data_IF_137467616108
#
_entry.id   IF_137467616108
#
_cell.length_a   1.000
_cell.length_b   1.000
_cell.length_c   1.000
_cell.angle_alpha   90.00
_cell.angle_beta   90.00
_cell.angle_gamma   90.00
#
_symmetry.space_group_name_H-M   'P 1'
#
loop_
_entity.id
_entity.type
_entity.pdbx_description
1 polymer ?
#
# COMPACT_ATOMS: atom_id res chain seq x y z
N UNK A 1 29.74 -13.17 7.84
CA UNK A 1 29.18 -14.87 7.00
C UNK A 1 30.31 -14.47 5.83
N UNK A 2 29.40 -13.69 4.84
CA UNK A 2 30.03 -13.34 3.44
C UNK A 2 31.79 -13.51 3.46
N UNK A 3 31.76 -12.04 4.23
CA UNK A 3 33.32 -11.83 5.03
C UNK A 3 34.24 -13.25 5.50
N UNK A 4 33.24 -13.91 5.93
CA UNK A 4 34.20 -14.73 6.59
C UNK A 4 34.12 -16.23 5.91
N UNK A 5 33.99 -16.08 4.66
CA UNK A 5 33.49 -17.28 3.54
C UNK A 5 32.85 -18.18 4.03
N UNK A 6 32.10 -18.04 4.91
CA UNK A 6 31.23 -19.26 5.55
C UNK A 6 29.80 -19.61 4.80
N UNK A 7 29.56 -18.75 3.55
CA UNK A 7 28.55 -18.87 2.37
C UNK A 7 29.15 -19.57 0.89
N UNK A 8 28.24 -20.36 0.32
CA UNK A 8 28.95 -20.37 -1.58
C UNK A 8 28.57 -19.19 -1.89
N UNK A 9 27.39 -18.57 -1.48
CA UNK A 9 26.67 -17.64 -2.28
C UNK A 9 26.17 -16.35 -1.68
N UNK A 10 26.31 -15.03 -2.08
CA UNK A 10 26.35 -14.04 -1.36
C UNK A 10 24.34 -13.65 -1.87
N UNK A 11 23.73 -14.56 -1.61
CA UNK A 11 22.51 -14.56 -0.99
C UNK A 11 22.27 -15.87 0.05
N UNK A 12 20.68 -15.07 0.70
CA UNK A 12 20.14 -15.37 1.63
C UNK A 12 18.41 -15.39 1.42
N UNK A 13 17.54 -16.71 1.67
CA UNK A 13 16.08 -17.07 0.73
C UNK A 13 15.31 -17.39 1.99
N UNK A 14 14.17 -16.61 1.83
CA UNK A 14 13.34 -17.10 2.67
C UNK A 14 12.00 -17.83 2.29
N UNK A 15 11.34 -19.32 2.80
CA UNK A 15 9.92 -19.96 2.19
C UNK A 15 9.44 -19.72 3.88
N UNK A 16 8.32 -19.11 4.01
CA UNK A 16 7.63 -18.87 5.27
C UNK A 16 6.22 -20.31 4.35
N UNK A 17 6.54 -21.13 5.60
CA UNK A 17 4.97 -21.86 5.31
C UNK A 17 3.89 -21.58 5.75
N UNK A 18 2.64 -21.63 5.41
CA UNK A 18 1.34 -20.81 5.53
C UNK A 18 0.21 -21.70 5.99
N UNK A 19 0.90 -22.82 6.28
CA UNK A 19 -0.04 -24.44 6.93
C UNK A 19 0.26 -23.83 8.47
N UNK A 20 -1.06 -23.76 9.15
CA UNK A 20 -0.72 -23.68 10.72
C UNK A 20 -0.98 -24.95 10.66
N UNK A 21 -1.35 -25.94 10.24
CA UNK A 21 -1.21 -27.35 10.60
C UNK A 21 0.22 -28.45 10.42
N UNK A 22 1.25 -27.65 9.66
CA UNK A 22 2.62 -27.96 8.94
C UNK A 22 3.32 -28.15 10.55
N UNK A 23 4.32 -29.17 10.20
CA UNK A 23 5.35 -28.99 11.40
C UNK A 23 6.45 -28.25 11.33
N UNK A 24 6.75 -28.08 9.72
CA UNK A 24 7.73 -26.97 9.34
C UNK A 24 7.05 -25.43 9.08
N UNK A 25 7.28 -24.90 9.77
CA UNK A 25 6.49 -23.63 9.99
C UNK A 25 7.52 -22.28 8.77
N UNK A 26 8.59 -22.85 8.25
CA UNK A 26 9.67 -22.02 6.97
C UNK A 26 10.83 -22.54 7.51
N UNK A 27 11.47 -21.88 6.31
CA UNK A 27 13.16 -22.02 6.50
C UNK A 27 13.97 -20.51 6.17
N UNK A 28 15.18 -20.36 6.22
CA UNK A 28 15.74 -19.88 6.11
C UNK A 28 17.21 -19.92 5.33
N UNK A 29 17.39 -19.92 4.35
CA UNK A 29 19.11 -20.40 3.62
C UNK A 29 20.03 -19.27 3.66
N UNK A 30 21.17 -19.36 4.43
CA UNK A 30 22.22 -18.35 4.16
C UNK A 30 23.46 -19.35 3.36
N UNK A 31 23.61 -18.23 1.98
CA UNK A 31 24.48 -18.74 1.49
C UNK A 31 23.86 -19.77 0.04
N UNK A 32 22.84 -19.74 0.23
CA UNK A 32 21.78 -20.48 -1.37
C UNK A 32 20.23 -20.40 -1.12
N UNK A 33 19.58 -21.40 -2.46
CA UNK A 33 18.22 -21.23 -2.32
C UNK A 33 17.64 -22.75 -2.56
N UNK A 34 16.90 -23.24 -1.67
CA UNK A 34 16.59 -24.59 -1.66
C UNK A 34 15.29 -24.72 -2.97
N UNK A 35 15.87 -25.47 -4.13
CA UNK A 35 14.32 -25.33 -5.57
C UNK A 35 12.91 -26.38 -4.85
N UNK A 36 13.15 -26.88 -3.41
CA UNK A 36 11.84 -27.40 -3.30
C UNK A 36 11.06 -26.42 -2.70
N UNK A 37 11.53 -24.94 -2.42
CA UNK A 37 10.64 -24.38 -1.72
C UNK A 37 9.52 -23.16 -2.48
N UNK A 38 9.96 -23.73 -4.10
CA UNK A 38 9.28 -22.23 -5.35
C UNK A 38 9.47 -23.37 -6.44
N UNK A 39 8.41 -22.47 -6.92
CA UNK A 39 7.89 -23.06 -8.35
C UNK A 39 8.28 -22.07 -8.87
N UNK A 40 8.66 -22.47 -10.53
CA UNK A 40 9.05 -21.46 -11.80
C UNK A 40 10.34 -21.05 -11.26
N UNK A 41 10.48 -19.52 -11.87
CA UNK A 41 11.97 -18.62 -12.13
C UNK A 41 11.52 -17.32 -11.51
N UNK A 42 12.41 -16.79 -10.52
CA UNK A 42 12.80 -15.89 -9.75
C UNK A 42 12.10 -14.71 -10.70
N UNK A 43 11.10 -13.50 -10.32
CA UNK A 43 11.36 -12.57 -10.58
C UNK A 43 11.92 -11.85 -10.08
N UNK A 44 13.19 -10.64 -10.65
CA UNK A 44 14.21 -9.99 -10.34
C UNK A 44 14.40 -9.09 -10.26
N UNK A 45 14.39 -8.46 -8.96
CA UNK A 45 14.21 -6.45 -9.06
C UNK A 45 15.50 -6.19 -8.45
N UNK A 46 16.35 -4.76 -9.07
CA UNK A 46 17.08 -4.35 -8.50
C UNK A 46 17.00 -3.40 -7.24
N UNK A 47 18.16 -3.49 -6.37
CA UNK A 47 17.60 -2.93 -4.80
C UNK A 47 17.76 -1.22 -5.14
N UNK A 48 17.03 -0.27 -4.98
CA UNK A 48 17.12 0.93 -5.50
C UNK A 48 17.17 2.05 -4.47
N UNK A 49 17.74 1.84 -2.86
CA UNK A 49 18.58 2.30 -1.74
C UNK A 49 19.04 1.47 -0.66
N UNK A 50 20.16 1.63 -0.89
CA UNK A 50 21.02 0.51 0.51
C UNK A 50 20.77 1.18 1.60
N UNK A 51 20.77 0.15 2.14
CA UNK A 51 20.33 0.36 3.47
C UNK A 51 19.00 -0.74 3.94
N UNK A 52 17.90 -0.65 2.87
CA UNK A 52 16.67 -1.20 3.00
C UNK A 52 16.77 -2.29 1.93
N UNK A 53 16.05 -3.44 1.92
CA UNK A 53 15.59 -4.33 1.15
C UNK A 53 14.60 -3.58 0.10
N UNK A 54 14.62 -2.52 -0.46
CA UNK A 54 13.89 -1.76 -0.99
C UNK A 54 14.13 -1.39 -2.20
N UNK A 55 13.14 -2.02 -3.42
CA UNK A 55 12.46 -2.00 -4.63
C UNK A 55 11.87 -1.27 -5.04
N UNK A 56 11.59 -0.87 -6.19
CA UNK A 56 10.59 0.18 -7.20
C UNK A 56 9.27 -1.01 -7.70
N UNK A 57 8.35 -0.39 -6.97
CA UNK A 57 7.34 -1.21 -7.28
C UNK A 57 5.87 -0.50 -7.93
N UNK A 58 5.37 -1.53 -8.79
CA UNK A 58 4.09 -0.56 -9.83
C UNK A 58 3.20 -0.63 -9.22
N UNK A 59 1.92 -0.81 -9.70
CA UNK A 59 0.55 -0.43 -9.45
C UNK A 59 0.05 -1.76 -8.98
N UNK A 60 -0.70 -1.20 -7.57
CA UNK A 60 -1.43 -2.13 -6.81
C UNK A 60 -2.89 -2.11 -7.28
N UNK A 61 -3.82 -3.60 -8.09
CA UNK A 61 -4.61 -3.49 -8.42
C UNK A 61 -5.64 -4.12 -7.32
N UNK A 62 -7.14 -4.08 -7.11
CA UNK A 62 -8.00 -4.78 -6.52
C UNK A 62 -8.82 -5.12 -7.79
N UNK A 63 -9.36 -6.59 -7.78
CA UNK A 63 -9.71 -7.41 -8.66
C UNK A 63 -8.66 -7.09 -10.24
N UNK A 64 -9.59 -6.20 -11.01
CA UNK A 64 -8.29 -5.89 -12.02
C UNK A 64 -8.64 -4.32 -12.15
N UNK A 65 -8.86 -3.34 -11.31
CA UNK A 65 -8.68 -2.02 -11.14
C UNK A 65 -7.92 -1.39 -10.30
N UNK A 66 -6.96 -0.36 -10.94
CA UNK A 66 -5.88 0.37 -10.83
C UNK A 66 -6.43 0.84 -9.47
N UNK A 67 -5.86 1.58 -8.45
CA UNK A 67 -5.82 1.91 -7.27
C UNK A 67 -5.05 3.48 -7.64
N UNK A 68 -4.43 4.03 -8.51
CA UNK A 68 -4.03 5.02 -9.06
C UNK A 68 -2.83 5.32 -8.65
N UNK A 69 -2.71 5.08 -7.11
CA UNK A 69 -1.59 6.02 -5.92
C UNK A 69 -0.32 5.84 -6.87
N UNK A 70 0.01 4.05 -7.14
CA UNK A 70 1.10 3.78 -7.20
C UNK A 70 1.40 3.64 -9.06
N UNK A 71 0.80 4.09 -9.71
CA UNK A 71 0.62 4.05 -11.05
C UNK A 71 1.89 4.88 -11.27
N UNK A 72 2.43 5.86 -11.01
CA UNK A 72 3.60 6.30 -10.88
C UNK A 72 5.22 6.11 -10.51
N UNK A 73 4.61 4.66 -9.71
CA UNK A 73 5.97 3.99 -9.26
C UNK A 73 5.80 4.54 -7.77
N UNK A 74 5.55 3.51 -6.88
CA UNK A 74 5.94 3.57 -5.38
C UNK A 74 7.69 2.64 -5.24
N UNK A 75 8.32 2.78 -3.90
CA UNK A 75 8.58 2.42 -3.37
C UNK A 75 8.28 1.00 -2.32
N UNK A 76 9.01 -0.18 -2.24
CA UNK A 76 8.67 -1.34 -1.52
C UNK A 76 9.54 -1.74 -1.06
N UNK A 77 9.52 -2.08 0.19
CA UNK A 77 10.52 -2.62 1.45
C UNK A 77 10.18 -4.26 1.44
N UNK A 78 10.86 -5.18 1.48
CA UNK A 78 10.73 -7.03 1.73
C UNK A 78 10.87 -7.17 3.28
N UNK A 79 10.19 -6.73 4.52
CA UNK A 79 10.63 -7.14 5.64
C UNK A 79 9.92 -8.36 6.14
N UNK A 80 10.98 -9.18 6.68
CA UNK A 80 10.13 -10.60 7.59
C UNK A 80 10.25 -10.66 9.08
N UNK A 81 10.59 -9.15 9.65
CA UNK A 81 10.09 -8.57 10.55
C UNK A 81 8.93 -8.49 10.69
N UNK A 82 8.10 -8.04 9.46
CA UNK A 82 6.68 -7.53 9.90
C UNK A 82 5.84 -8.43 9.17
N UNK A 83 4.38 -8.83 9.61
CA UNK A 83 3.58 -9.66 8.90
C UNK A 83 2.33 -9.10 8.08
N UNK A 84 1.93 -7.79 8.63
CA UNK A 84 0.88 -7.13 7.48
C UNK A 84 1.82 -6.22 6.17
N UNK A 85 0.78 -6.08 5.01
CA UNK A 85 0.92 -5.60 4.13
C UNK A 85 0.93 -4.05 4.99
N UNK A 86 1.60 -3.36 4.94
CA UNK A 86 1.69 -1.83 4.93
C UNK A 86 2.17 -0.88 3.81
N UNK A 87 0.91 0.05 3.43
CA UNK A 87 0.87 0.39 2.37
C UNK A 87 0.40 2.03 2.66
N UNK A 88 0.12 2.57 1.51
CA UNK A 88 -0.58 4.32 1.86
C UNK A 88 -2.33 4.24 2.56
N UNK A 89 -2.75 4.74 2.88
CA UNK A 89 -3.55 4.78 3.55
C UNK A 89 -4.85 5.17 2.63
N UNK A 90 -4.93 5.91 1.50
CA UNK A 90 -5.76 5.95 0.31
C UNK A 90 -6.61 4.61 -0.23
N UNK A 91 -5.03 3.90 -0.54
CA UNK A 91 -5.25 2.28 -1.19
C UNK A 91 -5.97 1.31 0.06
N UNK A 92 -5.60 1.62 1.20
CA UNK A 92 -5.93 0.59 2.19
C UNK A 92 -7.22 1.04 2.77
N UNK A 93 -7.29 2.46 1.99
CA UNK A 93 -9.51 2.57 2.33
C UNK A 93 -10.24 1.87 1.39
N UNK A 94 -9.39 1.95 0.27
CA UNK A 94 -9.84 0.99 -0.77
C UNK A 94 -9.82 -0.51 -0.79
N UNK A 95 -9.11 -0.97 -0.40
CA UNK A 95 -9.00 -2.69 -0.05
C UNK A 95 -10.04 -3.40 0.94
N UNK A 96 -9.90 -2.49 2.30
CA UNK A 96 -10.31 -2.82 3.10
C UNK A 96 -12.10 -2.34 3.05
N UNK A 97 -12.32 -1.08 2.08
CA UNK A 97 -14.16 -1.41 1.60
C UNK A 97 -14.26 -2.25 0.56
N UNK A 98 -13.57 -2.76 -0.03
CA UNK A 98 -13.92 -3.98 -1.32
C UNK A 98 -14.01 -5.58 -0.48
N UNK A 99 -13.18 -5.20 1.08
CA UNK A 99 -13.25 -6.92 1.29
C UNK A 99 -14.50 -6.85 2.30
N UNK A 100 -15.30 -5.43 2.59
CA UNK A 100 -15.87 -5.23 3.53
C UNK A 100 -15.38 -5.34 4.78
N UNK A 101 -14.05 -4.87 5.68
CA UNK A 101 -13.35 -4.54 6.65
C UNK A 101 -14.18 -3.37 7.26
N UNK A 102 -14.12 -3.42 8.22
CA UNK A 102 -14.45 -2.68 9.80
C UNK A 102 -13.53 -1.30 9.37
N UNK A 103 -13.79 0.05 9.69
CA UNK A 103 -12.97 0.93 9.93
C UNK A 103 -13.78 1.95 10.52
N UNK A 104 -12.99 3.26 10.67
CA UNK A 104 -13.29 4.28 11.27
C UNK A 104 -13.87 5.54 10.88
N UNK A 105 -15.31 5.83 11.04
CA UNK A 105 -15.62 7.29 10.51
C UNK A 105 -14.54 8.66 10.80
N UNK A 106 -14.61 9.04 9.76
CA UNK A 106 -13.99 10.25 9.64
C UNK A 106 -14.65 11.45 9.08
N UNK A 107 -14.52 12.52 10.19
CA UNK A 107 -15.49 13.35 10.10
C UNK A 107 -15.01 14.47 9.09
N UNK A 108 -13.52 14.49 9.04
CA UNK A 108 -12.71 15.23 8.23
C UNK A 108 -12.69 14.90 7.08
N UNK A 109 -12.67 13.71 6.64
CA UNK A 109 -13.74 13.00 5.17
C UNK A 109 -14.27 13.06 4.57
N UNK A 110 -15.57 13.14 5.62
CA UNK A 110 -17.10 13.51 5.38
C UNK A 110 -17.53 14.91 4.92
N UNK A 111 -16.23 15.66 6.17
CA UNK A 111 -16.92 17.40 5.94
C UNK A 111 -16.38 17.64 3.99
N UNK A 112 -15.04 17.12 3.55
CA UNK A 112 -14.32 17.40 2.37
C UNK A 112 -15.03 16.79 1.32
N UNK A 113 -15.64 15.44 1.01
CA UNK A 113 -16.56 14.92 0.41
C UNK A 113 -18.15 16.10 0.30
N UNK A 114 -18.71 16.24 1.63
CA UNK A 114 -20.18 16.62 1.76
C UNK A 114 -20.08 18.09 1.12
N UNK A 115 -18.84 19.00 1.39
CA UNK A 115 -18.47 20.45 1.45
C UNK A 115 -18.18 20.88 -0.07
N UNK A 116 -17.10 19.93 -0.89
CA UNK A 116 -15.72 20.24 -1.96
C UNK A 116 -15.87 19.28 -2.42
N UNK A 117 -16.86 17.84 -2.36
CA UNK A 117 -16.93 17.07 -3.74
C UNK A 117 -17.27 17.25 -4.92
N UNK A 118 -18.30 18.54 -4.87
CA UNK A 118 -18.77 18.72 -5.92
C UNK A 118 -17.43 19.53 -6.59
N UNK A 119 -16.88 20.28 -6.17
CA UNK A 119 -15.45 21.31 -6.56
C UNK A 119 -14.59 20.27 -7.22
N UNK A 120 -14.08 19.59 -6.19
CA UNK A 120 -13.05 18.29 -6.60
C UNK A 120 -13.45 18.04 -7.83
N UNK A 121 -14.66 17.47 -7.99
CA UNK A 121 -15.17 17.09 -9.32
C UNK A 121 -14.67 17.69 -10.97
N UNK A 122 -15.12 19.04 -10.40
CA UNK A 122 -15.52 20.32 -11.42
C UNK A 122 -14.23 20.27 -11.89
N UNK A 123 -13.14 20.50 -10.99
CA UNK A 123 -11.78 20.82 -11.14
C UNK A 123 -11.27 20.01 -11.39
N UNK A 124 -10.92 18.04 -11.20
CA UNK A 124 -10.31 17.05 -12.43
C UNK A 124 -10.91 17.28 -13.50
N UNK A 125 -12.08 17.15 -13.94
CA UNK A 125 -12.83 16.97 -15.11
C UNK A 125 -12.45 17.93 -16.20
N UNK A 126 -12.31 19.55 -15.44
CA UNK A 126 -11.40 20.31 -15.84
C UNK A 126 -9.89 20.55 -16.43
N UNK A 127 -9.53 19.22 -16.07
CA UNK A 127 -8.68 18.81 -16.64
C UNK A 127 -7.09 19.21 -15.15
N UNK A 128 -7.68 20.21 -14.35
CA UNK A 128 -6.71 20.26 -13.44
C UNK A 128 -5.84 19.38 -12.25
N UNK A 129 -4.42 19.15 -12.43
CA UNK A 129 -3.56 18.50 -11.90
C UNK A 129 -4.17 18.21 -10.61
N UNK A 130 -4.28 16.32 -9.99
CA UNK A 130 -4.57 16.39 -9.16
C UNK A 130 -3.66 17.08 -7.39
N UNK A 131 -2.46 17.23 -7.58
CA UNK A 131 -1.80 17.47 -6.87
C UNK A 131 -2.19 18.71 -6.87
N UNK A 132 -2.91 19.30 -7.37
CA UNK A 132 -3.19 21.14 -7.30
C UNK A 132 -4.50 21.31 -7.15
N UNK A 133 -5.18 20.65 -6.71
CA UNK A 133 -6.99 20.65 -6.63
C UNK A 133 -7.14 21.10 -5.03
N UNK A 134 -6.16 20.68 -3.94
CA UNK A 134 -6.43 20.70 -2.49
C UNK A 134 -5.95 22.31 -2.19
N UNK A 135 -4.67 22.49 -2.76
CA UNK A 135 -4.29 24.05 -2.52
C UNK A 135 -5.55 25.06 -3.53
N UNK A 136 -5.54 24.76 -4.88
CA UNK A 136 -6.79 25.84 -5.24
C UNK A 136 -8.20 25.85 -5.04
N UNK A 137 -8.41 24.93 -3.83
CA UNK A 137 -9.78 24.65 -3.13
C UNK A 137 -9.40 25.79 -1.78
N UNK A 138 -7.86 25.81 -1.37
CA UNK A 138 -7.36 26.37 0.02
C UNK A 138 -7.96 25.49 1.16
N UNK A 139 -7.66 23.96 0.76
CA UNK A 139 -7.57 23.27 1.92
C UNK A 139 -6.43 22.67 2.46
N UNK A 140 -5.38 23.05 1.48
CA UNK A 140 -3.74 22.80 1.34
C UNK A 140 -2.71 24.05 1.38
N UNK A 141 -2.02 23.71 2.10
CA UNK A 141 -1.05 24.94 2.33
C UNK A 141 -0.52 25.61 1.02
N UNK A 142 -0.14 26.49 0.23
CA UNK A 142 0.51 26.14 -1.13
C UNK A 142 2.32 26.25 -0.82
N UNK A 143 2.98 24.95 -1.15
CA UNK A 143 4.12 24.89 -0.68
C UNK A 143 5.00 25.59 -1.98
N UNK A 144 5.52 26.62 -2.27
CA UNK A 144 6.09 27.35 -2.94
C UNK A 144 7.43 26.99 -3.52
N UNK A 145 7.81 25.77 -3.27
CA UNK A 145 9.00 24.86 -3.11
C UNK A 145 9.38 24.30 -4.99
N UNK A 146 8.88 24.86 -6.02
CA UNK A 146 9.34 24.52 -7.27
C UNK A 146 9.28 25.52 -8.04
N UNK A 147 10.29 26.46 -8.01
CA UNK A 147 10.48 27.80 -8.49
C UNK A 147 12.13 27.91 -7.77
N UNK A 148 12.89 26.97 -8.79
CA UNK A 148 14.52 28.16 -8.81
C UNK A 148 14.63 29.32 -9.09
N UNK A 149 14.43 30.10 -7.98
CA UNK A 149 14.99 31.62 -8.33
C UNK A 149 15.81 31.88 -7.33
N UNK A 150 16.90 32.27 -7.54
CA UNK A 150 18.50 32.75 -6.57
C UNK A 150 18.30 34.01 -6.25
N UNK A 151 17.77 33.46 -4.51
CA UNK A 151 18.44 34.27 -3.68
C UNK A 151 17.39 35.84 -3.62
N UNK A 152 16.38 35.63 -2.29
CA UNK A 152 16.28 36.16 -1.45
C UNK A 152 15.19 35.90 -0.46
N UNK A 153 16.09 35.84 0.89
CA UNK A 153 15.31 35.21 2.29
C UNK A 153 14.22 35.91 2.86
N UNK A 154 13.21 35.91 2.58
CA UNK A 154 11.95 36.57 3.26
C UNK A 154 12.01 35.95 4.66
N UNK A 155 11.82 36.40 5.94
CA UNK A 155 11.58 36.50 7.38
C UNK A 155 10.35 36.93 7.63
N UNK A 156 9.20 36.49 7.19
CA UNK A 156 8.11 36.30 8.01
C UNK A 156 7.02 35.22 6.93
N UNK A 157 6.80 34.36 7.56
CA UNK A 157 5.71 34.10 8.65
C UNK A 157 5.59 32.72 8.85
N UNK A 158 5.68 32.03 10.20
CA UNK A 158 5.50 30.51 9.89
C UNK A 158 3.67 31.08 10.60
N UNK A 159 3.19 30.36 9.61
CA UNK A 159 1.60 30.39 10.10
C UNK A 159 1.97 29.16 10.82
N UNK A 160 1.10 29.40 11.69
CA UNK A 160 0.83 27.91 12.88
C UNK A 160 -0.42 27.02 11.65
N UNK A 161 -0.07 26.16 10.95
CA UNK A 161 -0.99 24.98 10.50
C UNK A 161 -1.64 24.73 11.81
N UNK A 162 -2.98 24.62 12.09
CA UNK A 162 -3.79 23.58 12.86
C UNK A 162 -3.68 22.48 12.64
N UNK A 163 -3.42 21.66 13.99
CA UNK A 163 -3.48 19.94 13.53
C UNK A 163 -4.59 20.10 12.48
N UNK A 164 -6.27 20.47 12.76
CA UNK A 164 -7.21 20.21 11.93
C UNK A 164 -7.14 20.93 10.40
N UNK A 165 -6.37 21.94 10.34
CA UNK A 165 -5.99 22.36 8.74
C UNK A 165 -5.13 21.00 8.08
N UNK A 166 -4.48 20.56 9.53
CA UNK A 166 -3.18 19.41 8.26
C UNK A 166 -4.45 18.22 7.97
N UNK A 167 -5.66 17.85 9.28
CA UNK A 167 -6.44 16.92 8.65
C UNK A 167 -7.17 16.67 7.61
N UNK A 168 -7.95 17.84 7.40
CA UNK A 168 -7.85 18.10 6.86
C UNK A 168 -7.64 18.58 4.74
N UNK A 169 -6.92 19.07 4.67
CA UNK A 169 -5.51 18.57 3.57
C UNK A 169 -5.76 17.44 3.37
N UNK A 170 -5.20 16.04 4.44
CA UNK A 170 -4.71 14.86 4.02
C UNK A 170 -6.30 14.47 3.61
N UNK A 171 -7.28 14.66 4.00
CA UNK A 171 -8.59 14.15 3.78
C UNK A 171 -8.98 13.99 2.15
N UNK A 172 -8.77 16.12 2.19
CA UNK A 172 -8.93 16.39 0.41
C UNK A 172 -7.88 15.62 -0.28
N UNK A 173 -6.50 15.41 -0.25
CA UNK A 173 -5.83 14.94 -0.89
C UNK A 173 -5.99 13.16 -1.10
N UNK A 174 -7.21 12.33 0.02
CA UNK A 174 -7.17 11.45 -0.32
C UNK A 174 -8.41 11.02 -1.28
N UNK A 175 -9.56 12.47 -1.05
CA UNK A 175 -10.47 12.64 -1.95
C UNK A 175 -10.17 13.18 -3.19
N UNK A 176 -9.42 13.40 -3.64
CA UNK A 176 -8.85 13.36 -5.05
C UNK A 176 -8.13 12.73 -5.69
N UNK A 177 -7.23 11.84 -5.00
CA UNK A 177 -7.08 10.53 -5.62
C UNK A 177 -8.18 9.27 -5.64
N UNK A 178 -8.96 9.30 -4.82
CA UNK A 178 -10.51 8.63 -5.07
C UNK A 178 -11.28 9.24 -6.51
N UNK A 179 -11.42 10.10 -6.51
CA UNK A 179 -12.15 10.79 -7.26
C UNK A 179 -11.49 10.24 -8.72
N UNK A 180 -10.04 10.62 -8.96
CA UNK A 180 -9.30 10.37 -9.55
C UNK A 180 -9.34 9.32 -10.88
N UNK A 181 -9.25 8.27 -9.61
CA UNK A 181 -9.19 6.33 -9.85
C UNK A 181 -10.49 6.22 -10.41
N UNK A 182 -11.67 6.76 -9.79
CA UNK A 182 -13.77 6.71 -10.13
C UNK A 182 -13.59 7.35 -11.41
N UNK A 183 -12.58 8.81 -12.09
CA UNK A 183 -13.27 9.20 -13.23
C UNK A 183 -12.13 8.37 -14.39
N UNK A 184 -11.65 7.45 -14.14
CA UNK A 184 -10.67 6.08 -14.77
C UNK A 184 -11.65 5.48 -15.31
N UNK A 185 -12.35 5.05 -14.52
CA UNK A 185 -13.56 3.81 -14.80
C UNK A 185 -14.63 4.50 -15.19
N UNK A 186 -14.92 5.83 -15.68
CA UNK A 186 -16.01 5.94 -16.24
C UNK A 186 -17.49 6.67 -15.47
N UNK A 187 -17.07 6.53 -14.40
CA UNK A 187 -18.34 6.37 -13.29
C UNK A 187 -19.18 7.93 -13.42
N UNK A 188 -20.23 7.69 -12.86
CA UNK A 188 -20.96 9.04 -12.48
C UNK A 188 -20.85 9.75 -11.61
N UNK A 189 -20.94 11.22 -11.63
CA UNK A 189 -20.40 11.92 -10.30
C UNK A 189 -21.31 11.59 -9.33
N UNK A 190 -22.44 11.83 -9.05
CA UNK A 190 -23.07 10.63 -7.69
C UNK A 190 -22.91 9.66 -7.25
N UNK A 191 -22.14 8.71 -8.30
CA UNK A 191 -22.08 7.76 -8.11
C UNK A 191 -20.60 7.37 -7.13
N UNK A 192 -19.51 8.64 -8.17
CA UNK A 192 -18.10 8.73 -7.15
C UNK A 192 -18.30 9.28 -5.76
N UNK A 193 -19.17 10.15 -5.60
CA UNK A 193 -19.17 11.09 -4.62
C UNK A 193 -19.92 10.13 -3.44
N UNK A 194 -20.90 9.39 -3.48
CA UNK A 194 -21.52 8.54 -2.37
C UNK A 194 -20.47 7.48 -2.12
N UNK A 195 -19.77 6.93 -3.44
CA UNK A 195 -18.21 5.74 -2.82
C UNK A 195 -17.72 6.61 -2.18
N UNK A 196 -17.58 7.47 -2.44
CA UNK A 196 -15.85 8.08 -1.79
C UNK A 196 -16.34 8.82 0.25
N UNK A 197 -18.05 8.89 0.25
CA UNK A 197 -18.82 9.24 1.13
C UNK A 197 -18.67 7.83 1.73
N UNK A 198 -18.84 6.95 1.35
CA UNK A 198 -18.61 5.22 2.24
C UNK A 198 -17.56 4.56 2.44
N UNK A 199 -15.91 5.32 1.94
CA UNK A 199 -14.80 5.28 2.15
C UNK A 199 -14.85 6.07 3.56
N UNK A 200 -15.54 7.20 3.35
CA UNK A 200 -15.14 8.00 4.61
C UNK A 200 -15.80 7.21 5.92
N UNK A 201 -16.72 6.15 6.03
CA UNK A 201 -17.44 5.46 6.77
C UNK A 201 -16.18 4.70 7.12
N UNK A 202 -15.21 3.78 6.49
CA UNK A 202 -14.57 2.78 6.90
C UNK A 202 -13.33 2.94 6.93
N UNK A 203 -12.24 4.39 7.15
CA UNK A 203 -11.13 4.48 7.40
C UNK A 203 -10.15 3.74 7.82
N UNK A 204 -9.22 3.06 8.31
CA UNK A 204 -8.04 2.38 8.33
C UNK A 204 -8.37 2.36 9.65
N UNK A 205 -8.06 2.15 10.88
CA UNK A 205 -7.89 2.57 12.66
C UNK A 205 -6.99 2.31 12.48
N UNK A 206 -5.48 3.58 12.83
CA UNK A 206 -4.55 3.71 13.23
C UNK A 206 -3.50 2.82 14.29
N UNK A 207 -4.74 2.38 15.15
CA UNK A 207 -3.88 1.43 16.37
C UNK A 207 -4.85 0.07 16.21
N UNK A 208 -5.70 -0.29 15.21
CA UNK A 208 -6.24 -1.62 15.15
C UNK A 208 -6.23 -2.44 13.82
N UNK A 209 -6.47 -3.43 14.22
CA UNK A 209 -6.61 -4.21 12.95
C UNK A 209 -8.06 -4.22 12.17
N UNK A 210 -8.40 -4.51 10.79
CA UNK A 210 -9.58 -4.22 10.17
C UNK A 210 -10.18 -5.46 10.41
N UNK A 211 -10.93 -6.09 10.98
CA UNK A 211 -12.12 -6.93 11.18
C UNK A 211 -13.19 -6.67 10.11
N UNK A 212 -13.16 -8.28 9.75
CA UNK A 212 -13.54 -8.69 8.29
C UNK A 212 -14.35 -9.37 8.91
N UNK A 213 -15.92 -9.77 8.31
CA UNK A 213 -17.01 -10.93 8.00
C UNK A 213 -16.40 -12.14 6.87
N UNK A 214 -15.77 -13.27 8.38
CA UNK A 214 -15.11 -14.24 7.62
C UNK A 214 -16.18 -15.30 5.97
N UNK A 215 -17.20 -15.04 6.05
CA UNK A 215 -18.15 -15.30 5.54
C UNK A 215 -17.70 -14.96 3.69
N UNK A 216 -17.35 -13.41 4.16
CA UNK A 216 -17.33 -13.16 2.80
C UNK A 216 -16.23 -13.06 1.92
N UNK A 217 -15.24 -14.20 2.61
CA UNK A 217 -13.66 -14.64 2.05
C UNK A 217 -14.30 -14.99 0.28
N UNK A 218 -14.82 -15.53 -0.12
CA UNK A 218 -15.11 -16.46 -1.30
C UNK A 218 -15.37 -15.42 -2.26
N UNK A 219 -15.64 -14.26 -1.81
CA UNK A 219 -16.47 -13.47 -2.55
C UNK A 219 -15.87 -12.01 -2.57
N UNK A 220 -14.83 -11.78 -2.16
CA UNK A 220 -13.55 -10.64 -2.26
C UNK A 220 -12.55 -10.90 -3.51
N UNK A 221 -12.45 -9.34 -4.25
CA UNK A 221 -11.49 -9.42 -5.12
C UNK A 221 -9.90 -9.82 -4.64
N UNK A 222 -8.93 -10.70 -5.23
CA UNK A 222 -7.62 -10.81 -5.44
C UNK A 222 -7.38 -9.13 -5.37
N UNK A 223 -5.95 -9.33 -4.73
CA UNK A 223 -5.09 -7.72 -4.89
C UNK A 223 -3.55 -8.23 -5.27
N UNK A 224 -3.39 -7.58 -6.23
CA UNK A 224 -2.32 -7.54 -6.91
C UNK A 224 -1.05 -6.45 -6.74
N UNK A 225 -0.23 -6.72 -6.67
CA UNK A 225 1.29 -6.25 -7.01
C UNK A 225 1.99 -6.18 -8.07
N UNK A 226 2.04 -5.41 -8.89
CA UNK A 226 2.94 -5.39 -10.21
C UNK A 226 4.77 -4.67 -9.25
N UNK A 227 5.45 -5.87 -10.01
CA UNK A 227 6.97 -5.60 -9.73
C UNK A 227 7.80 -6.51 -11.14
N UNK A 228 8.35 -5.27 -11.26
CA UNK A 228 9.09 -5.26 -12.58
C UNK A 228 7.68 -5.68 -13.54
N UNK A 229 7.96 -6.49 -15.30
CA UNK A 229 6.96 -6.48 -15.45
C UNK A 229 6.19 -7.61 -15.19
N UNK A 230 5.62 -8.02 -14.15
CA UNK A 230 4.96 -9.28 -13.99
C UNK A 230 3.86 -8.64 -12.49
N UNK A 231 2.75 -9.37 -12.52
CA UNK A 231 1.27 -9.57 -11.71
C UNK A 231 1.80 -10.34 -10.52
N UNK A 232 1.75 -10.49 -9.70
CA UNK A 232 1.93 -10.48 -8.23
C UNK A 232 0.63 -10.77 -7.04
N UNK A 233 0.21 -11.88 -7.40
CA UNK A 233 -1.62 -11.84 -6.97
C UNK A 233 -1.66 -12.52 -5.78
N UNK A 234 -2.70 -11.77 -4.42
CA UNK A 234 -3.01 -13.03 -4.07
C UNK A 234 -4.14 -12.52 -3.93
N UNK A 235 -4.87 -13.96 -3.53
CA UNK A 235 -6.23 -14.15 -2.96
C UNK A 235 -6.72 -14.11 -1.85
N UNK A 236 -7.79 -13.42 -1.25
CA UNK A 236 -8.66 -13.66 -0.79
C UNK A 236 -8.07 -14.85 0.65
N UNK A 237 -8.06 -15.92 0.99
CA UNK A 237 -7.44 -16.86 1.19
C UNK A 237 -6.09 -16.35 2.25
N UNK A 238 -5.22 -15.87 0.89
CA UNK A 238 -4.13 -15.25 1.40
C UNK A 238 -3.38 -14.04 2.30
N UNK A 239 -4.18 -13.71 1.72
CA UNK A 239 -4.22 -12.05 2.65
C UNK A 239 -5.45 -11.59 3.47
N UNK A 240 -6.28 -12.57 4.27
CA UNK A 240 -6.84 -12.56 5.02
C UNK A 240 -6.22 -13.37 6.24
N UNK A 241 -6.12 -13.30 7.59
CA UNK A 241 -5.71 -13.66 8.40
C UNK A 241 -6.68 -13.92 9.63
N UNK A 242 -6.47 -15.31 10.02
CA UNK A 242 -7.49 -16.14 10.61
C UNK A 242 -7.12 -16.00 11.81
N UNK A 243 -7.23 -16.04 12.99
CA UNK A 243 -6.86 -15.91 14.29
C UNK A 243 -8.24 -16.33 15.35
N UNK A 244 -7.86 -17.39 16.44
CA UNK A 244 -9.06 -17.99 17.40
C UNK A 244 -9.24 -19.29 16.55
N UNK A 245 -10.22 -19.90 17.30
CA UNK A 245 -10.62 -21.03 17.00
C UNK A 245 -12.33 -21.52 16.92
N UNK A 246 -12.91 -22.47 15.92
CA UNK A 246 -14.44 -22.32 15.97
C UNK A 246 -15.35 -21.06 15.99
N UNK A 247 -15.71 -21.52 16.77
CA UNK A 247 -16.98 -20.18 17.01
C UNK A 247 -16.24 -18.83 17.37
N UNK A 248 -15.07 -18.83 17.95
CA UNK A 248 -14.12 -17.60 18.29
C UNK A 248 -13.18 -17.56 17.14
N UNK A 249 -13.47 -17.45 15.59
CA UNK A 249 -12.49 -17.44 14.70
C UNK A 249 -12.82 -16.00 14.21
N UNK A 250 -12.02 -15.00 14.29
CA UNK A 250 -12.04 -13.76 13.43
C UNK A 250 -11.13 -13.48 12.80
N UNK A 251 -11.93 -12.89 11.21
CA UNK A 251 -10.83 -12.65 10.65
C UNK A 251 -10.54 -11.51 10.26
N UNK A 252 -8.90 -10.91 10.13
CA UNK A 252 -8.39 -9.93 10.15
C UNK A 252 -7.88 -9.66 8.60
N UNK A 253 -8.09 -8.06 8.27
CA UNK A 253 -6.92 -7.90 6.76
C UNK A 253 -5.89 -7.84 6.83
N UNK A 254 -4.97 -8.25 6.11
CA UNK A 254 -3.73 -8.59 5.57
C UNK A 254 -3.25 -7.07 5.97
N UNK A 255 -4.11 -6.12 5.42
CA UNK A 255 -3.77 -4.93 4.86
C UNK A 255 -3.45 -3.63 6.34
N UNK A 256 -2.63 -3.32 6.54
CA UNK A 256 -2.58 -2.32 7.56
C UNK A 256 -2.66 -0.58 6.79
N UNK A 257 -2.63 0.41 6.96
CA UNK A 257 -2.50 2.02 6.65
C UNK A 257 -1.06 2.45 7.06
N UNK A 258 -0.22 2.85 6.44
CA UNK A 258 1.04 3.42 6.61
C UNK A 258 1.27 4.67 5.88
N UNK A 259 1.37 5.84 6.22
CA UNK A 259 1.72 6.67 5.57
C UNK A 259 3.07 7.42 5.65
N UNK A 260 4.43 7.52 4.55
CA UNK A 260 5.01 8.02 4.62
C UNK A 260 5.34 9.55 3.50
N UNK A 261 5.34 10.73 4.53
CA UNK A 261 5.54 11.74 3.72
C UNK A 261 6.63 11.88 2.49
N UNK A 262 6.49 12.55 1.33
CA UNK A 262 7.66 12.99 0.27
C UNK A 262 9.15 13.24 1.20
N UNK A 263 9.62 12.81 0.26
CA UNK A 263 10.24 12.04 -0.66
C UNK A 263 10.54 10.82 -0.60
N UNK A 264 10.33 10.01 1.01
CA UNK A 264 10.66 8.61 0.97
C UNK A 264 9.55 7.75 0.98
N UNK A 265 8.16 8.39 0.32
CA UNK A 265 6.78 7.76 0.22
C UNK A 265 6.43 8.09 -1.52
N UNK A 266 4.90 7.18 -2.01
CA UNK A 266 4.86 6.50 -0.92
C UNK A 266 5.69 5.20 -1.17
N UNK A 267 5.08 4.24 0.02
CA UNK A 267 6.14 3.51 0.09
C UNK A 267 5.27 2.26 0.93
N UNK A 268 5.25 0.75 0.56
CA UNK A 268 5.01 -0.34 0.53
C UNK A 268 5.65 -0.90 1.71
N UNK A 269 5.18 -1.86 3.05
CA UNK A 269 5.76 -2.77 3.35
C UNK A 269 5.27 -4.16 3.19
N UNK A 270 6.31 -5.35 1.93
CA UNK A 270 5.33 -6.46 1.73
C UNK A 270 6.36 -7.51 3.13
N UNK A 271 5.62 -7.72 4.32
CA UNK A 271 5.49 -8.81 5.10
C UNK A 271 5.09 -10.29 5.08
N UNK A 272 4.90 -11.10 5.84
CA UNK A 272 4.84 -12.21 5.95
C UNK A 272 3.70 -12.48 5.24
N UNK A 273 2.52 -11.92 4.90
CA UNK A 273 1.52 -12.13 4.22
C UNK A 273 1.67 -12.52 2.53
N UNK A 274 2.76 -11.41 2.10
CA UNK A 274 3.27 -11.99 0.42
C UNK A 274 4.49 -12.83 0.40
N UNK A 275 5.17 -12.55 1.95
CA UNK A 275 6.14 -13.46 1.43
C UNK A 275 5.87 -14.95 1.65
N UNK A 276 4.97 -15.43 2.79
CA UNK A 276 4.38 -16.62 2.24
C UNK A 276 3.79 -17.23 1.13
N UNK A 277 3.13 -16.15 0.27
CA UNK A 277 2.92 -16.74 -1.09
C UNK A 277 3.96 -17.05 -1.80
N UNK A 278 4.95 -15.87 -1.91
CA UNK A 278 6.28 -15.65 -2.96
C UNK A 278 7.59 -15.94 -1.85
N UNK A 279 8.30 -17.28 -2.03
CA UNK A 279 9.39 -17.35 -1.77
C UNK A 279 10.25 -16.34 -2.62
N UNK A 280 10.71 -15.28 -1.36
CA UNK A 280 11.72 -14.71 -1.03
C UNK A 280 12.83 -15.03 -1.43
N UNK A 281 14.12 -14.11 -2.22
CA UNK A 281 15.90 -13.73 -2.47
C UNK A 281 16.51 -12.90 -2.12
N UNK A 282 17.11 -12.67 -1.21
CA UNK A 282 18.11 -11.62 -1.20
C UNK A 282 19.16 -11.45 -1.65
N UNK A 283 19.56 -11.35 -2.91
CA UNK A 283 20.90 -11.29 -3.25
C UNK A 283 21.89 -10.26 -3.20
N UNK A 284 22.51 -10.20 -2.13
CA UNK A 284 23.53 -9.07 -2.05
C UNK A 284 24.83 -8.95 -2.81
N UNK A 285 25.37 -9.51 -3.12
CA UNK A 285 26.53 -9.69 -4.41
C UNK A 285 26.07 -9.15 -5.48
N UNK A 286 24.32 -8.73 -6.00
CA UNK A 286 23.65 -8.50 -6.96
C UNK A 286 23.06 -6.91 -6.82
N UNK A 287 22.55 -6.85 -5.48
CA UNK A 287 21.91 -6.01 -4.53
C UNK A 287 20.45 -6.13 -5.88
N UNK A 288 19.89 -7.28 -5.77
CA UNK A 288 18.45 -7.18 -6.18
C UNK A 288 17.68 -8.43 -5.06
N UNK A 289 16.31 -8.38 -5.52
CA UNK A 289 15.36 -9.17 -4.71
C UNK A 289 14.52 -10.09 -5.20
N UNK A 290 14.50 -10.93 -5.66
CA UNK A 290 13.87 -12.45 -6.03
C UNK A 290 12.50 -12.56 -5.68
N UNK A 291 11.95 -12.88 -6.46
CA UNK A 291 10.55 -13.39 -6.02
C UNK A 291 9.47 -14.32 -6.99
N UNK A 292 9.41 -15.89 -6.53
CA UNK A 292 8.75 -16.83 -7.14
C UNK A 292 7.60 -17.46 -6.42
N UNK A 293 7.03 -18.26 -6.49
CA UNK A 293 5.67 -19.01 -6.28
C UNK A 293 6.04 -19.60 -5.01
N UNK A 294 5.64 -19.77 -3.63
CA UNK A 294 6.26 -20.77 -3.01
C UNK A 294 5.54 -22.20 -3.26
N UNK A 295 6.37 -23.13 -2.71
CA UNK A 295 5.75 -24.37 -3.19
C UNK A 295 4.50 -24.97 -2.60
#
# INVERSE_FOLDING_TARGET
>A
MVEQGLVSEEVFSFWLNRDPDAEEGGEIVFGGVDPKHFKGKHTYVPVTKKGYWQFELGDILIGNQSTGVCEGGCAAIVDSGTSLLAGPTPVVTEINHAIGGEGVVSAECKLVVSQYGDLIWDLLVSGLLPEKVCQQIGLCAFNGAEYVSTGIKTVVEKENVSAGDSAVCSACEMAVVWVQNQLKQKQTKEKVLSYINELCDSLPNPMGESIIDCDRIPTMPNVSFTIGDKIFNLSPEQYILKTGEGIAEVCISGFMAFDLPPPRGPLWILGDVFMGVYHTVFDSGKLRIGFAEAA
#
